data_IF_061798553984
#
_entry.id   IF_061798553984
#
_cell.length_a   1.000
_cell.length_b   1.000
_cell.length_c   1.000
_cell.angle_alpha   90.00
_cell.angle_beta   90.00
_cell.angle_gamma   90.00
#
_symmetry.space_group_name_H-M   'P 1'
#
loop_
_entity.id
_entity.type
_entity.pdbx_description
1 polymer ?
#
# COMPACT_ATOMS: atom_id res chain seq x y z
N UNK A 1 -2.40 -10.61 33.13
CA UNK A 1 -2.20 -9.10 32.41
C UNK A 1 -2.71 -9.00 31.05
N UNK A 2 -3.59 -8.27 30.85
CA UNK A 2 -4.02 -7.46 29.94
C UNK A 2 -2.58 -7.58 28.58
N UNK A 3 -2.84 -7.58 27.50
CA UNK A 3 -3.95 -6.91 26.42
C UNK A 3 -3.94 -8.24 25.32
N UNK A 4 -5.13 -8.19 25.00
CA UNK A 4 -6.05 -8.40 23.65
C UNK A 4 -5.47 -7.59 22.71
N UNK A 5 -4.05 -8.04 22.17
CA UNK A 5 -3.82 -7.14 21.09
C UNK A 5 -4.80 -7.51 19.57
N UNK A 6 -5.55 -6.46 19.94
CA UNK A 6 -6.88 -6.79 18.76
C UNK A 6 -5.81 -7.20 17.34
N UNK A 7 -5.84 -7.78 16.47
CA UNK A 7 -5.48 -7.39 15.25
C UNK A 7 -6.56 -7.16 14.72
N UNK A 8 -6.05 -6.00 13.91
CA UNK A 8 -6.58 -4.51 13.80
C UNK A 8 -6.72 -5.14 12.14
N UNK A 9 -7.45 -5.78 11.72
CA UNK A 9 -7.74 -6.72 10.56
C UNK A 9 -7.95 -6.05 9.22
N UNK A 10 -7.44 -5.87 7.58
CA UNK A 10 -7.54 -5.29 6.90
C UNK A 10 -9.03 -4.44 6.26
N UNK A 11 -9.70 -5.08 7.25
CA UNK A 11 -11.79 -4.49 7.01
C UNK A 11 -11.53 -3.67 7.86
N UNK A 12 -10.78 -3.68 9.26
CA UNK A 12 -11.49 -2.28 10.24
C UNK A 12 -10.58 -1.54 10.16
N UNK A 13 -9.52 -0.66 8.91
CA UNK A 13 -9.46 0.24 8.84
C UNK A 13 -9.86 1.08 7.21
N UNK A 14 -9.78 1.85 7.04
CA UNK A 14 -9.52 2.86 5.96
C UNK A 14 -8.83 2.42 4.66
N UNK A 15 -9.17 2.97 3.49
CA UNK A 15 -8.77 2.97 2.58
C UNK A 15 -7.52 3.62 2.30
N UNK A 16 -7.95 4.79 3.25
CA UNK A 16 -5.99 5.85 3.13
C UNK A 16 -5.27 5.10 3.78
N UNK A 17 -5.56 4.13 5.10
CA UNK A 17 -4.75 3.44 5.83
C UNK A 17 -4.22 2.78 4.98
N UNK A 18 -5.11 1.77 4.45
CA UNK A 18 -4.87 0.46 3.67
C UNK A 18 -3.76 1.26 2.70
N UNK A 19 -3.73 2.21 1.76
CA UNK A 19 -2.88 2.84 0.66
C UNK A 19 -1.53 3.01 1.15
N UNK A 20 -1.40 4.05 2.46
CA UNK A 20 -0.39 3.99 3.22
C UNK A 20 0.31 2.78 3.58
N UNK A 21 -0.19 1.87 4.09
CA UNK A 21 0.55 0.67 4.25
C UNK A 21 1.12 -0.17 3.20
N UNK A 22 0.32 -0.01 2.11
CA UNK A 22 0.74 -0.61 0.65
C UNK A 22 1.81 0.22 -0.18
N UNK A 23 1.78 1.66 0.06
CA UNK A 23 2.81 2.49 0.19
C UNK A 23 4.46 2.49 0.50
N UNK A 24 4.02 2.70 1.85
CA UNK A 24 5.01 2.31 2.78
C UNK A 24 5.92 0.95 2.81
N UNK A 25 5.09 -0.05 1.98
CA UNK A 25 5.85 -2.05 1.91
C UNK A 25 6.34 -2.12 0.63
N UNK A 26 6.02 -1.39 -0.85
CA UNK A 26 6.51 -1.04 -1.73
C UNK A 26 8.01 -0.21 -2.47
N UNK A 27 8.89 -1.31 -2.09
CA UNK A 27 9.96 0.05 -2.65
C UNK A 27 10.05 0.94 -3.85
N UNK A 28 10.37 1.86 -4.23
CA UNK A 28 10.59 2.66 -5.93
C UNK A 28 11.80 1.68 -6.15
N UNK A 29 11.99 0.62 -7.10
CA UNK A 29 13.17 0.04 -7.60
C UNK A 29 13.92 1.30 -8.41
N UNK A 30 13.40 2.50 -9.01
CA UNK A 30 13.77 3.71 -9.58
C UNK A 30 14.25 4.59 -8.79
N UNK A 31 13.71 4.83 -7.21
CA UNK A 31 14.07 5.85 -6.29
C UNK A 31 15.16 5.83 -5.70
N UNK A 32 16.27 6.53 -5.46
CA UNK A 32 17.20 6.39 -4.26
C UNK A 32 16.90 5.68 -2.68
N UNK A 33 16.27 4.92 -2.82
CA UNK A 33 15.79 3.70 -1.72
C UNK A 33 14.60 4.36 -0.98
N UNK A 34 13.66 4.78 -1.50
CA UNK A 34 12.92 5.57 -1.03
C UNK A 34 11.48 4.90 -1.22
N UNK A 35 10.53 4.89 -0.72
CA UNK A 35 8.85 4.10 -0.75
C UNK A 35 8.52 4.67 -1.85
N UNK A 36 7.57 3.79 -2.40
CA UNK A 36 6.75 4.89 -3.57
C UNK A 36 5.59 6.19 -2.68
N UNK A 37 5.45 5.86 -1.90
CA UNK A 37 5.18 6.88 -0.96
C UNK A 37 5.86 8.15 -0.44
N UNK A 38 7.37 7.87 -0.18
CA UNK A 38 8.22 9.00 0.00
C UNK A 38 8.83 9.66 -1.62
N UNK A 39 8.66 8.99 -2.18
CA UNK A 39 9.28 9.23 -3.69
C UNK A 39 8.63 10.43 -4.44
N UNK A 40 9.08 11.38 -5.08
CA UNK A 40 8.07 12.35 -5.63
C UNK A 40 8.43 12.16 -7.65
N UNK A 41 9.12 10.76 -7.59
CA UNK A 41 8.92 10.18 -9.14
C UNK A 41 7.72 10.25 -10.14
N UNK A 42 7.75 10.51 -11.22
CA UNK A 42 6.70 10.06 -12.20
C UNK A 42 6.39 9.10 -11.79
N UNK A 43 6.39 8.16 -11.83
CA UNK A 43 6.52 6.50 -11.72
C UNK A 43 5.86 6.34 -10.23
N UNK A 44 6.10 7.19 -9.06
CA UNK A 44 5.71 6.76 -7.69
C UNK A 44 4.08 7.14 -7.80
N UNK A 45 3.67 8.23 -8.65
CA UNK A 45 2.29 8.90 -8.87
C UNK A 45 1.52 7.98 -9.61
N UNK A 46 2.13 7.16 -10.62
CA UNK A 46 1.35 6.29 -11.04
C UNK A 46 0.61 5.14 -10.40
N UNK A 47 2.27 4.64 -9.50
CA UNK A 47 1.86 3.19 -8.75
C UNK A 47 0.77 3.88 -7.90
N UNK A 48 0.49 4.84 -7.20
CA UNK A 48 -0.27 5.34 -6.08
C UNK A 48 -1.70 5.66 -6.38
N UNK A 49 -1.57 6.12 -7.76
CA UNK A 49 -2.74 6.61 -8.31
C UNK A 49 -3.71 4.92 -8.74
N UNK A 50 -2.63 3.88 -9.69
CA UNK A 50 -3.30 2.34 -9.56
C UNK A 50 -3.38 2.03 -8.26
N UNK A 51 -2.72 2.13 -6.89
CA UNK A 51 -3.17 1.17 -6.01
C UNK A 51 -4.91 2.11 -5.49
N UNK A 52 -4.80 3.32 -5.23
CA UNK A 52 -5.99 3.54 -5.44
C UNK A 52 -6.95 3.13 -6.07
N UNK A 53 -6.76 2.68 -7.28
CA UNK A 53 -8.05 2.26 -8.49
C UNK A 53 -8.42 0.56 -8.00
N UNK A 54 -7.22 0.28 -7.18
CA UNK A 54 -7.51 -1.62 -7.44
C UNK A 54 -8.17 -1.56 -5.96
N UNK A 55 -8.05 -1.03 -4.91
CA UNK A 55 -8.89 -0.59 -3.57
C UNK A 55 -10.30 -0.19 -4.15
N UNK A 56 -10.37 0.81 -4.46
CA UNK A 56 -11.77 0.63 -5.17
C UNK A 56 -12.88 -0.06 -6.24
N UNK A 57 -11.44 -0.87 -6.19
CA UNK A 57 -12.30 -2.53 -7.54
C UNK A 57 -12.47 -3.42 -6.38
N UNK A 58 -11.89 -3.14 -4.81
CA UNK A 58 -12.49 -4.13 -3.89
C UNK A 58 -10.80 -5.28 -3.58
N UNK A 59 -10.01 -4.91 -4.14
CA UNK A 59 -8.41 -5.56 -4.28
C UNK A 59 -8.41 -5.71 -2.52
N UNK A 60 -7.68 -7.32 -2.45
CA UNK A 60 -7.13 -7.23 -1.15
C UNK A 60 -5.87 -6.54 -0.96
N UNK A 61 -5.17 -6.30 -0.15
CA UNK A 61 -4.23 -5.65 0.20
C UNK A 61 -3.04 -6.96 -0.81
N UNK A 62 -2.83 -8.09 -0.40
CA UNK A 62 -1.83 -9.05 -1.19
C UNK A 62 -2.29 -9.25 -2.36
N UNK A 63 -3.44 -8.35 -3.14
CA UNK A 63 -3.76 -8.88 -4.75
C UNK A 63 -2.78 -8.03 -4.58
N UNK A 64 -3.03 -6.58 -4.24
CA UNK A 64 -2.13 -5.23 -5.05
C UNK A 64 -1.22 -5.50 -4.71
N UNK A 65 -0.60 -6.01 -3.94
CA UNK A 65 1.40 -6.29 -3.68
C UNK A 65 1.53 -7.17 -4.88
N UNK A 66 1.06 -8.42 -4.77
CA UNK A 66 1.59 -9.14 -6.34
C UNK A 66 1.40 -9.11 -7.39
N UNK A 67 0.76 -7.83 -7.84
CA UNK A 67 0.51 -6.75 -9.24
C UNK A 67 1.72 -6.40 -9.30
N UNK A 68 2.31 -5.99 -8.01
CA UNK A 68 3.68 -4.91 -8.33
C UNK A 68 5.06 -5.92 -8.40
N UNK A 69 4.85 -6.95 -7.59
CA UNK A 69 5.66 -7.52 -6.90
C UNK A 69 6.62 -8.99 -8.18
N UNK A 70 5.84 -8.80 -9.51
CA UNK A 70 6.34 -9.73 -10.50
C UNK A 70 7.84 -10.67 -10.29
#
# INVERSE_FOLDING_TARGET
>A
MMITFGCIREEDITLEQRMHQLTNQLMCPVCDAQTIDGSNAQISQDMRAKVQELLQEGKSNSEIKDYFVL
#
